data_IF_869453368145
#
_entry.id   IF_869453368145
#
_cell.length_a   1.000
_cell.length_b   1.000
_cell.length_c   1.000
_cell.angle_alpha   90.00
_cell.angle_beta   90.00
_cell.angle_gamma   90.00
#
_symmetry.space_group_name_H-M   'P 1'
#
loop_
_entity.id
_entity.type
_entity.pdbx_description
1 polymer ?
#
# COMPACT_ATOMS: atom_id res chain seq x y z
N UNK A 1 -19.42 95.16 48.66
CA UNK A 1 -20.35 94.76 49.09
C UNK A 1 -20.76 93.73 48.21
N UNK A 2 -20.88 92.13 49.00
CA UNK A 2 -21.42 91.00 48.19
C UNK A 2 -20.85 90.20 46.88
N UNK A 3 -19.85 89.65 46.76
CA UNK A 3 -20.14 88.07 47.16
C UNK A 3 -21.42 87.03 46.12
N UNK A 4 -20.92 86.30 45.30
CA UNK A 4 -21.41 85.13 45.07
C UNK A 4 -20.44 84.28 44.39
N UNK A 5 -20.04 83.06 44.93
CA UNK A 5 -19.42 81.74 44.82
C UNK A 5 -19.98 81.07 43.72
N UNK A 6 -19.59 80.90 42.41
CA UNK A 6 -20.31 79.30 41.81
C UNK A 6 -19.20 78.41 41.05
N UNK A 7 -19.18 77.31 42.44
CA UNK A 7 -18.80 76.46 42.10
C UNK A 7 -18.71 75.25 41.10
N UNK A 8 -18.05 75.10 39.67
CA UNK A 8 -18.60 74.48 38.84
C UNK A 8 -17.34 72.73 38.86
N UNK A 9 -18.62 71.79 38.86
CA UNK A 9 -18.72 70.23 39.24
C UNK A 9 -17.81 69.90 37.82
N UNK A 10 -16.38 69.76 37.59
CA UNK A 10 -15.89 68.64 36.51
C UNK A 10 -16.41 67.43 36.94
N UNK A 11 -17.27 66.75 35.83
CA UNK A 11 -17.32 65.49 36.28
C UNK A 11 -16.24 64.47 35.01
N UNK A 12 -15.70 64.06 35.70
CA UNK A 12 -14.84 62.70 35.37
C UNK A 12 -15.10 61.86 34.11
N UNK A 13 -15.08 61.94 33.08
CA UNK A 13 -15.54 60.65 32.10
C UNK A 13 -14.63 59.76 32.05
N UNK A 14 -14.51 58.71 33.08
CA UNK A 14 -13.47 57.61 32.61
C UNK A 14 -14.00 56.57 31.87
N UNK A 15 -13.42 56.80 30.26
CA UNK A 15 -13.66 56.12 29.26
C UNK A 15 -13.13 54.86 29.50
N UNK A 16 -13.94 53.55 29.67
CA UNK A 16 -13.42 52.35 30.18
C UNK A 16 -13.80 51.60 28.47
N UNK A 17 -12.23 51.63 28.32
CA UNK A 17 -11.86 50.70 26.67
C UNK A 17 -12.10 48.99 27.09
N UNK A 18 -12.88 48.62 26.94
CA UNK A 18 -12.81 46.73 27.24
C UNK A 18 -11.73 46.55 25.82
N UNK A 19 -11.13 45.97 26.10
CA UNK A 19 -10.11 45.53 24.74
C UNK A 19 -10.74 43.64 24.91
N UNK A 20 -12.06 43.25 24.19
CA UNK A 20 -12.53 42.19 23.78
C UNK A 20 -11.07 41.94 23.06
N UNK A 21 -10.27 41.47 23.39
CA UNK A 21 -8.98 39.81 22.60
C UNK A 21 -9.97 39.03 22.01
N UNK A 22 -10.21 38.57 20.94
CA UNK A 22 -10.84 38.11 20.08
C UNK A 22 -9.41 37.19 19.94
N UNK A 23 -9.83 35.79 20.91
CA UNK A 23 -8.53 34.84 20.80
C UNK A 23 -9.34 34.15 19.56
N UNK A 24 -8.72 34.40 18.24
CA UNK A 24 -8.70 33.30 17.37
C UNK A 24 -8.09 31.95 17.70
N UNK A 25 -8.12 31.38 18.37
CA UNK A 25 -7.88 29.77 18.17
C UNK A 25 -7.61 29.51 16.47
N UNK A 26 -5.99 29.34 16.33
CA UNK A 26 -5.72 28.87 15.90
C UNK A 26 -5.44 27.22 16.04
N UNK A 27 -6.48 26.88 15.43
CA UNK A 27 -6.45 25.05 15.29
C UNK A 27 -5.78 24.95 14.34
N UNK A 28 -3.91 24.84 15.05
CA UNK A 28 -3.11 23.90 13.73
C UNK A 28 -3.31 22.57 14.78
N UNK A 29 -4.24 22.11 13.80
CA UNK A 29 -3.96 21.04 13.16
C UNK A 29 -3.10 20.12 12.47
N UNK A 30 -1.57 19.52 13.77
CA UNK A 30 -0.54 18.88 13.61
C UNK A 30 -0.88 18.63 12.03
N UNK A 31 -0.08 19.05 10.62
CA UNK A 31 -0.35 18.41 9.22
C UNK A 31 0.29 17.34 10.05
N UNK A 32 0.05 15.95 9.74
CA UNK A 32 1.04 14.70 9.57
C UNK A 32 2.10 14.76 8.92
N UNK A 33 3.47 15.07 9.03
CA UNK A 33 4.83 15.16 8.36
C UNK A 33 4.51 14.49 7.08
N UNK A 34 5.18 15.11 6.00
CA UNK A 34 5.29 14.93 4.66
C UNK A 34 6.20 13.52 5.48
N UNK A 35 5.73 12.69 4.77
CA UNK A 35 6.89 11.19 4.57
C UNK A 35 8.14 11.73 3.71
N UNK A 36 9.38 11.36 4.60
CA UNK A 36 10.90 11.58 3.41
C UNK A 36 11.34 10.88 3.82
N UNK A 37 12.16 10.15 2.82
CA UNK A 37 12.18 10.86 0.94
C UNK A 37 11.19 10.65 0.22
N UNK A 38 10.64 11.43 -0.25
CA UNK A 38 9.65 11.73 -0.85
C UNK A 38 9.66 10.29 -2.47
N UNK A 39 8.38 10.57 -2.85
CA UNK A 39 8.10 9.50 -4.19
C UNK A 39 9.47 9.48 -5.07
N UNK A 40 10.17 8.44 -5.28
CA UNK A 40 11.43 7.59 -5.88
C UNK A 40 11.19 7.26 -7.14
N UNK A 41 12.07 7.49 -8.28
CA UNK A 41 12.32 7.09 -9.59
C UNK A 41 13.03 5.61 -9.54
N UNK A 42 12.55 4.81 -9.86
CA UNK A 42 13.43 3.61 -9.83
C UNK A 42 13.72 3.16 -11.35
N UNK A 43 15.24 2.70 -11.56
CA UNK A 43 15.35 2.11 -12.87
C UNK A 43 15.95 0.82 -12.78
N UNK A 44 15.36 0.08 -12.94
CA UNK A 44 15.76 -1.39 -12.46
C UNK A 44 16.28 -1.91 -14.11
N UNK A 45 17.89 -2.94 -14.22
CA UNK A 45 17.76 -3.60 -15.46
C UNK A 45 18.36 -4.96 -14.58
N UNK A 46 17.33 -6.02 -15.20
CA UNK A 46 17.38 -7.43 -14.83
C UNK A 46 17.58 -8.49 -15.73
N UNK A 47 18.70 -9.52 -15.57
CA UNK A 47 18.95 -10.93 -16.18
C UNK A 47 18.59 -11.95 -15.52
N UNK A 48 17.27 -12.58 -15.85
CA UNK A 48 16.94 -13.93 -15.22
C UNK A 48 18.21 -15.40 -16.23
N UNK A 49 18.43 -16.31 -15.26
CA UNK A 49 19.15 -17.28 -15.56
C UNK A 49 17.85 -18.57 -16.38
N UNK A 50 18.33 -19.56 -16.57
CA UNK A 50 17.57 -20.16 -18.16
C UNK A 50 15.80 -20.92 -17.13
N UNK A 51 16.17 -20.90 -15.43
CA UNK A 51 14.98 -21.25 -14.92
C UNK A 51 13.92 -20.08 -14.06
N UNK A 52 14.73 -18.85 -14.28
CA UNK A 52 14.21 -17.66 -13.18
C UNK A 52 14.39 -17.84 -12.05
N UNK A 53 15.59 -18.60 -11.27
CA UNK A 53 15.58 -18.79 -9.95
C UNK A 53 16.74 -17.74 -9.40
N UNK A 54 17.53 -17.29 -10.32
CA UNK A 54 18.89 -16.71 -10.13
C UNK A 54 18.67 -15.17 -11.21
N UNK A 55 18.66 -14.13 -10.49
CA UNK A 55 18.08 -12.92 -11.21
C UNK A 55 19.67 -12.33 -10.84
N UNK A 56 20.35 -11.52 -11.99
CA UNK A 56 21.10 -10.27 -11.41
C UNK A 56 21.06 -9.18 -12.50
N UNK A 57 21.38 -8.12 -11.48
CA UNK A 57 20.57 -6.86 -12.64
C UNK A 57 21.09 -5.69 -11.49
N UNK A 58 21.18 -4.11 -11.83
CA UNK A 58 21.13 -3.04 -11.69
C UNK A 58 19.82 -2.36 -11.45
N UNK A 59 20.21 -1.73 -10.00
CA UNK A 59 19.28 -0.04 -10.19
C UNK A 59 19.92 0.68 -9.12
N UNK A 60 19.30 1.62 -9.95
CA UNK A 60 19.08 3.35 -9.81
C UNK A 60 18.04 3.86 -9.20
N UNK A 61 18.01 4.69 -7.91
CA UNK A 61 17.10 5.35 -7.30
C UNK A 61 17.42 6.35 -7.12
N UNK A 62 16.76 7.37 -7.55
CA UNK A 62 16.50 8.98 -7.37
C UNK A 62 15.30 9.11 -6.81
N UNK A 63 15.68 9.97 -5.61
CA UNK A 63 14.56 10.62 -4.67
C UNK A 63 15.16 11.97 -3.91
N UNK A 64 14.08 12.19 -3.83
CA UNK A 64 14.59 14.18 -3.30
C UNK A 64 14.07 13.89 -1.42
N UNK A 65 14.63 14.75 -1.15
CA UNK A 65 14.20 15.37 0.25
C UNK A 65 13.44 16.14 0.61
N UNK A 66 12.17 15.95 0.93
CA UNK A 66 11.11 16.33 1.28
C UNK A 66 10.64 16.83 2.27
N UNK A 67 11.69 16.53 3.36
CA UNK A 67 11.79 17.47 4.68
C UNK A 67 12.18 18.24 4.93
N UNK A 68 12.01 19.07 6.14
CA UNK A 68 12.48 20.28 6.41
C UNK A 68 14.00 20.45 6.87
N UNK A 69 14.70 19.08 7.28
CA UNK A 69 15.95 19.19 7.47
C UNK A 69 16.81 18.31 6.52
N UNK A 70 18.50 18.24 6.53
CA UNK A 70 18.90 17.71 5.71
C UNK A 70 18.93 16.30 6.46
N UNK A 71 18.93 15.47 5.38
CA UNK A 71 19.51 14.05 5.15
C UNK A 71 21.15 13.44 4.97
N UNK A 72 21.71 13.00 5.90
CA UNK A 72 22.69 12.28 5.79
C UNK A 72 23.11 11.04 5.37
N UNK A 73 21.36 9.89 5.82
CA UNK A 73 21.70 8.75 5.43
C UNK A 73 20.09 8.78 4.86
N UNK A 74 19.86 7.56 4.05
CA UNK A 74 18.30 6.68 3.61
C UNK A 74 18.58 5.58 4.35
N UNK A 75 17.47 4.53 4.16
CA UNK A 75 17.28 3.30 4.47
C UNK A 75 16.71 2.67 3.28
N UNK A 76 16.87 1.58 2.53
CA UNK A 76 16.74 1.02 2.01
C UNK A 76 15.74 -0.86 2.66
N UNK A 77 14.70 -1.02 2.07
CA UNK A 77 13.89 -2.66 2.70
C UNK A 77 14.53 -3.65 1.75
N UNK A 78 15.01 -4.18 2.33
CA UNK A 78 15.22 -6.32 1.51
C UNK A 78 14.49 -7.00 1.90
N UNK A 79 13.29 -6.41 1.71
CA UNK A 79 12.09 -7.57 2.42
C UNK A 79 12.40 -9.08 1.63
N UNK A 80 12.82 -9.30 0.33
CA UNK A 80 13.46 -10.70 -0.20
C UNK A 80 13.50 -11.30 1.29
N UNK A 81 14.77 -11.02 2.03
CA UNK A 81 15.50 -11.31 2.83
C UNK A 81 14.72 -12.18 3.66
N UNK A 82 13.44 -11.45 4.19
CA UNK A 82 12.48 -11.99 5.47
C UNK A 82 12.52 -13.33 5.04
N UNK A 83 12.15 -14.05 3.85
CA UNK A 83 12.35 -15.95 3.45
C UNK A 83 12.91 -16.25 4.09
N UNK A 84 14.74 -15.72 4.34
CA UNK A 84 15.34 -16.81 4.40
C UNK A 84 15.94 -16.15 6.02
N UNK A 85 17.26 -16.59 5.83
CA UNK A 85 18.20 -16.82 6.65
C UNK A 85 19.46 -15.77 6.06
N UNK A 86 19.67 -14.99 7.58
CA UNK A 86 20.89 -13.52 7.06
C UNK A 86 22.47 -14.22 6.72
N UNK A 87 22.27 -15.32 6.78
CA UNK A 87 23.80 -15.97 6.62
C UNK A 87 23.52 -16.75 5.26
N UNK A 88 22.06 -16.83 4.90
CA UNK A 88 22.31 -16.93 2.90
C UNK A 88 21.19 -15.99 2.56
N UNK A 89 21.29 -14.70 2.34
CA UNK A 89 20.14 -13.65 1.88
C UNK A 89 19.69 -13.90 0.55
N UNK A 90 18.67 -13.95 0.45
CA UNK A 90 17.74 -13.78 -0.81
C UNK A 90 18.57 -12.74 -1.94
N UNK A 91 18.47 -11.49 -1.21
CA UNK A 91 19.44 -10.98 -2.31
C UNK A 91 20.32 -10.01 -1.54
N UNK A 92 21.71 -9.70 -2.60
CA UNK A 92 22.65 -9.61 -1.97
C UNK A 92 23.11 -8.45 -2.86
N UNK A 93 23.50 -7.06 -2.21
CA UNK A 93 24.36 -6.00 -2.97
C UNK A 93 25.74 -5.91 -3.42
N UNK A 94 26.31 -5.24 -4.01
CA UNK A 94 27.18 -5.05 -4.75
C UNK A 94 27.37 -3.31 -5.28
N UNK A 95 28.64 -3.56 -5.65
CA UNK A 95 28.96 -2.52 -6.50
C UNK A 95 28.39 -0.96 -6.49
N UNK A 96 27.93 0.09 -5.10
CA UNK A 96 27.22 0.94 -4.77
C UNK A 96 28.06 1.69 -5.15
N UNK A 97 27.18 3.09 -5.35
CA UNK A 97 27.25 4.34 -5.87
C UNK A 97 26.67 5.55 -4.94
N UNK A 98 26.98 6.55 -5.06
CA UNK A 98 26.11 7.67 -4.32
C UNK A 98 26.14 7.50 -3.09
N UNK A 99 26.66 6.35 -1.84
CA UNK A 99 26.79 6.49 -0.41
C UNK A 99 27.39 5.00 -0.33
N UNK A 100 27.84 5.30 1.29
CA UNK A 100 28.37 3.61 2.02
C UNK A 100 27.39 2.65 2.45
N UNK A 101 27.24 1.99 2.22
CA UNK A 101 26.23 0.65 2.24
C UNK A 101 26.50 0.13 4.09
N UNK A 102 25.73 0.58 4.85
CA UNK A 102 26.38 -0.13 6.47
C UNK A 102 26.17 -2.05 5.99
N UNK A 103 26.13 -2.74 6.81
CA UNK A 103 25.79 -4.02 7.55
C UNK A 103 23.88 -4.00 7.42
N UNK A 104 23.66 -5.25 6.50
CA UNK A 104 21.94 -5.11 7.02
C UNK A 104 21.55 -5.19 8.51
N UNK A 105 20.46 -4.82 9.07
CA UNK A 105 20.09 -4.50 9.89
C UNK A 105 18.08 -5.59 9.79
N UNK A 106 18.30 -5.75 11.02
CA UNK A 106 16.50 -5.60 11.49
C UNK A 106 16.16 -7.38 10.60
N UNK A 107 17.02 -8.44 11.14
CA UNK A 107 16.60 -9.82 10.36
C UNK A 107 17.30 -9.67 8.95
N UNK A 108 18.06 -8.98 8.68
CA UNK A 108 18.47 -8.25 7.19
C UNK A 108 17.56 -7.84 5.98
N UNK A 109 16.46 -7.38 6.59
CA UNK A 109 15.24 -6.89 5.74
C UNK A 109 15.74 -5.41 5.45
N UNK A 110 16.66 -4.96 6.16
CA UNK A 110 16.86 -3.04 5.87
C UNK A 110 18.54 -3.04 6.67
N UNK A 111 18.76 -2.11 5.39
CA UNK A 111 20.37 -1.48 4.84
C UNK A 111 20.11 -0.26 4.83
N UNK A 112 21.31 0.45 5.67
CA UNK A 112 21.33 1.82 5.95
C UNK A 112 22.62 1.96 4.47
N UNK A 113 22.35 3.44 4.23
CA UNK A 113 23.04 3.90 3.04
C UNK A 113 23.38 5.21 3.84
N UNK A 114 24.82 6.06 4.13
CA UNK A 114 25.27 6.91 4.61
C UNK A 114 25.30 7.93 2.76
N UNK A 115 24.93 8.96 2.86
CA UNK A 115 25.01 9.40 1.50
C UNK A 115 26.60 10.40 1.45
N UNK A 116 27.24 10.62 0.09
CA UNK A 116 28.64 11.29 0.14
C UNK A 116 28.53 12.72 0.82
N UNK A 117 27.19 12.89 0.69
CA UNK A 117 27.10 14.59 0.91
C UNK A 117 25.83 14.57 1.88
N UNK A 118 25.34 15.55 2.85
CA UNK A 118 23.75 15.49 3.13
C UNK A 118 22.93 16.45 2.29
N UNK A 119 22.01 15.37 1.77
CA UNK A 119 21.05 16.19 0.79
C UNK A 119 19.88 16.92 1.44
N UNK A 120 20.05 17.97 1.24
CA UNK A 120 19.58 19.68 1.32
C UNK A 120 17.74 19.73 1.27
N UNK A 121 16.83 19.72 2.04
CA UNK A 121 15.94 20.34 1.57
C UNK A 121 15.38 20.64 -0.02
N UNK A 122 14.80 19.72 -0.32
CA UNK A 122 13.86 20.00 -1.67
C UNK A 122 15.35 19.59 -3.01
N UNK A 123 16.62 19.36 -2.47
CA UNK A 123 17.36 18.44 -3.42
C UNK A 123 17.37 17.14 -3.53
N UNK A 124 17.85 16.43 -4.76
CA UNK A 124 17.73 14.88 -5.51
C UNK A 124 19.08 14.54 -5.10
N UNK A 125 18.96 13.05 -5.11
CA UNK A 125 20.02 12.32 -5.01
C UNK A 125 19.67 11.22 -5.39
N UNK A 126 20.68 10.53 -5.97
CA UNK A 126 20.74 8.96 -6.53
C UNK A 126 21.72 8.02 -5.92
N UNK A 127 21.13 6.86 -5.83
CA UNK A 127 22.06 6.08 -5.21
C UNK A 127 21.98 4.45 -6.58
N UNK A 128 23.01 4.34 -6.42
CA UNK A 128 22.95 3.31 -7.66
C UNK A 128 23.65 2.04 -7.33
N UNK A 129 23.40 0.82 -7.79
CA UNK A 129 24.15 -0.62 -6.81
C UNK A 129 23.63 -2.19 -7.86
N UNK A 130 24.19 -3.08 -7.80
CA UNK A 130 24.04 -4.19 -8.66
C UNK A 130 23.47 -5.07 -7.69
N UNK A 131 22.67 -5.74 -8.01
CA UNK A 131 22.23 -6.71 -7.00
C UNK A 131 22.42 -8.52 -7.86
N UNK A 132 22.37 -9.41 -6.87
CA UNK A 132 21.90 -10.92 -7.03
C UNK A 132 21.05 -11.00 -6.35
N UNK A 133 19.88 -11.36 -7.07
CA UNK A 133 18.45 -12.37 -6.14
C UNK A 133 18.12 -13.86 -6.33
N UNK A 134 18.19 -14.25 -5.39
CA UNK A 134 18.11 -15.95 -5.53
C UNK A 134 16.35 -16.08 -4.96
N UNK A 135 15.91 -16.70 -6.15
CA UNK A 135 14.59 -16.55 -5.43
C UNK A 135 14.57 -18.53 -4.98
N UNK A 136 13.90 -18.89 -3.96
CA UNK A 136 13.96 -19.92 -3.01
C UNK A 136 12.86 -20.88 -3.84
N UNK A 137 13.34 -21.99 -3.52
CA UNK A 137 12.21 -23.70 -3.92
C UNK A 137 11.65 -23.26 -2.96
N UNK A 138 10.04 -22.80 -2.78
CA UNK A 138 8.96 -22.98 -1.77
C UNK A 138 7.98 -22.18 -2.62
N UNK A 139 6.76 -22.43 -2.36
CA UNK A 139 5.34 -21.83 -2.45
C UNK A 139 5.58 -20.18 -1.58
N UNK A 140 4.71 -19.40 -1.97
CA UNK A 140 4.26 -17.86 -1.27
C UNK A 140 5.33 -17.04 -2.72
N UNK A 141 4.53 -15.58 -1.83
CA UNK A 141 4.92 -14.24 -3.12
C UNK A 141 6.47 -14.29 -3.02
N UNK A 142 7.14 -14.48 -2.66
CA UNK A 142 8.26 -14.48 -2.90
C UNK A 142 9.05 -16.23 -3.08
N UNK A 143 9.16 -16.55 -4.41
CA UNK A 143 9.50 -18.56 -4.62
C UNK A 143 9.36 -18.62 -5.62
N UNK A 144 10.19 -19.84 -6.11
CA UNK A 144 9.78 -20.77 -7.04
C UNK A 144 8.85 -22.36 -6.82
N UNK A 145 8.14 -22.07 -7.74
CA UNK A 145 7.28 -23.41 -6.98
C UNK A 145 6.52 -24.03 -8.18
N UNK A 146 6.34 -25.51 -8.87
CA UNK A 146 6.27 -26.08 -9.98
C UNK A 146 6.79 -25.35 -11.28
N UNK A 147 7.58 -24.68 -11.42
CA UNK A 147 8.29 -23.44 -12.50
C UNK A 147 7.61 -22.23 -12.53
N UNK A 148 6.89 -21.86 -11.66
CA UNK A 148 6.10 -20.20 -11.21
C UNK A 148 7.43 -19.71 -10.62
N UNK A 149 8.37 -18.32 -10.58
CA UNK A 149 9.19 -17.83 -10.01
C UNK A 149 8.43 -16.89 -10.17
N UNK A 150 7.77 -15.87 -8.80
CA UNK A 150 6.99 -15.26 -8.22
C UNK A 150 8.11 -13.92 -7.61
N UNK A 151 8.18 -12.88 -7.73
CA UNK A 151 9.05 -12.06 -6.93
C UNK A 151 8.56 -10.65 -6.78
N UNK A 152 7.45 -11.64 -5.66
CA UNK A 152 6.62 -10.11 -4.70
C UNK A 152 8.14 -9.37 -3.98
N UNK A 153 8.08 -8.34 -3.74
CA UNK A 153 8.92 -7.34 -2.73
C UNK A 153 9.92 -7.44 -2.72
N UNK A 154 10.52 -8.04 -4.00
CA UNK A 154 12.29 -8.35 -4.26
C UNK A 154 12.82 -7.58 -4.82
N UNK A 155 12.34 -6.60 -4.60
CA UNK A 155 13.68 -5.16 -5.40
C UNK A 155 13.72 -4.40 -3.61
N UNK A 156 14.75 -3.97 -3.86
CA UNK A 156 15.09 -2.67 -2.70
C UNK A 156 14.25 -1.72 -2.99
N UNK A 157 13.48 -1.24 -2.26
CA UNK A 157 12.70 -0.19 -2.06
C UNK A 157 12.92 1.04 -0.85
N UNK A 158 13.04 2.03 -0.91
CA UNK A 158 13.32 3.20 -0.14
C UNK A 158 12.26 3.02 0.84
N UNK A 159 13.12 2.99 2.08
CA UNK A 159 12.21 2.86 3.66
C UNK A 159 11.85 4.68 3.50
N UNK A 160 10.37 4.45 4.21
CA UNK A 160 9.58 6.00 4.50
C UNK A 160 10.46 6.41 5.87
N UNK A 161 10.37 7.35 5.83
CA UNK A 161 10.77 8.24 7.61
C UNK A 161 9.59 9.34 7.12
N UNK A 162 8.93 9.56 8.61
CA UNK A 162 8.01 10.39 9.18
C UNK A 162 7.52 10.57 10.01
N UNK A 163 7.13 11.50 10.83
CA UNK A 163 6.37 11.66 12.45
C UNK A 163 6.92 10.45 13.37
N UNK A 164 7.11 9.46 12.84
CA UNK A 164 7.32 8.52 13.56
C UNK A 164 9.21 7.70 13.77
N UNK A 165 9.86 8.61 12.46
CA UNK A 165 11.28 8.29 12.36
C UNK A 165 10.93 7.19 10.93
N UNK A 166 11.93 6.71 10.90
CA UNK A 166 12.48 5.14 10.07
C UNK A 166 12.06 4.31 10.39
N UNK A 167 10.59 3.71 9.17
CA UNK A 167 10.10 2.47 9.15
C UNK A 167 10.75 1.07 8.61
N UNK A 168 10.90 0.58 9.54
CA UNK A 168 12.18 -0.31 9.62
C UNK A 168 11.57 -1.92 10.35
N UNK A 169 10.44 -1.72 10.05
CA UNK A 169 9.27 -2.83 10.58
C UNK A 169 9.53 -4.14 10.28
N UNK A 170 9.85 -5.29 10.97
CA UNK A 170 10.31 -6.55 10.92
C UNK A 170 9.89 -7.59 10.25
N UNK A 171 10.16 -8.21 9.07
CA UNK A 171 8.82 -8.84 8.07
C UNK A 171 8.43 -9.84 8.84
N UNK A 172 7.09 -10.45 8.63
CA UNK A 172 6.45 -11.34 9.34
C UNK A 172 5.55 -11.62 8.22
N UNK A 173 5.74 -13.46 7.93
CA UNK A 173 5.42 -14.14 7.37
C UNK A 173 3.86 -14.44 7.16
N UNK A 174 3.04 -13.72 8.24
CA UNK A 174 1.64 -13.66 8.65
C UNK A 174 0.67 -12.95 8.12
N UNK A 175 1.29 -11.56 7.69
CA UNK A 175 0.61 -10.16 7.89
C UNK A 175 1.67 -9.81 6.94
N UNK A 176 1.29 -8.46 6.29
CA UNK A 176 1.98 -7.49 5.12
C UNK A 176 2.57 -6.94 5.99
N UNK A 177 3.85 -6.22 6.14
CA UNK A 177 5.57 -5.52 6.43
C UNK A 177 5.73 -4.49 5.58
N UNK A 178 4.76 -4.26 5.51
CA UNK A 178 4.85 -3.13 3.69
C UNK A 178 4.79 -1.61 3.95
N UNK A 179 5.70 -1.10 3.68
CA UNK A 179 4.92 0.49 3.77
C UNK A 179 5.95 1.17 2.69
N UNK A 180 5.21 1.60 1.74
CA UNK A 180 6.17 2.40 0.76
C UNK A 180 5.34 3.76 0.14
N UNK A 181 6.12 4.47 -0.10
CA UNK A 181 5.16 5.70 -1.08
C UNK A 181 5.04 5.54 -2.88
N UNK A 182 4.07 5.81 -2.96
CA UNK A 182 3.78 5.81 -4.44
C UNK A 182 4.84 6.52 -5.58
N UNK A 183 5.68 5.66 -6.05
CA UNK A 183 6.84 5.68 -6.97
C UNK A 183 6.62 5.69 -8.32
N UNK A 184 7.71 5.95 -9.04
CA UNK A 184 7.83 5.33 -10.64
C UNK A 184 9.14 4.33 -10.71
N UNK A 185 8.50 3.21 -11.60
CA UNK A 185 9.62 1.88 -11.86
C UNK A 185 9.69 2.66 -13.54
N UNK A 186 11.30 2.01 -14.22
CA UNK A 186 11.50 1.59 -15.23
C UNK A 186 12.19 0.44 -14.85
N UNK A 187 11.76 -0.80 -15.29
CA UNK A 187 12.11 -2.07 -15.34
C UNK A 187 12.50 -2.98 -16.47
N UNK A 188 13.89 -3.27 -16.77
CA UNK A 188 14.08 -3.73 -17.99
C UNK A 188 14.33 -5.40 -17.67
N UNK A 189 13.75 -6.20 -18.10
CA UNK A 189 13.54 -7.80 -17.83
C UNK A 189 13.87 -8.60 -18.82
N UNK A 190 15.39 -9.12 -18.84
CA UNK A 190 16.19 -9.73 -19.46
C UNK A 190 15.95 -11.28 -19.73
N UNK A 191 15.40 -12.68 -19.97
CA UNK A 191 14.68 -13.67 -20.21
C UNK A 191 15.49 -14.94 -21.11
N UNK A 192 15.09 -16.23 -20.65
CA UNK A 192 15.08 -17.16 -22.10
C UNK A 192 13.95 -16.72 -22.71
N UNK A 193 14.02 -17.10 -24.14
CA UNK A 193 12.19 -17.55 -25.00
C UNK A 193 11.06 -18.17 -24.20
N UNK A 194 11.62 -19.07 -23.42
CA UNK A 194 11.01 -19.98 -22.72
C UNK A 194 10.23 -19.42 -21.59
N UNK A 195 10.23 -18.51 -20.70
CA UNK A 195 9.79 -17.73 -19.83
C UNK A 195 9.07 -16.76 -20.08
N UNK A 196 7.52 -16.41 -20.22
CA UNK A 196 6.75 -15.07 -20.11
C UNK A 196 6.97 -14.31 -18.86
N UNK A 197 6.55 -13.18 -18.70
CA UNK A 197 6.79 -12.48 -17.49
C UNK A 197 5.57 -11.64 -17.70
N UNK A 198 4.73 -11.72 -16.80
CA UNK A 198 3.75 -10.76 -16.18
C UNK A 198 4.43 -9.88 -15.13
N UNK A 199 3.96 -8.17 -15.22
CA UNK A 199 4.89 -7.95 -14.54
C UNK A 199 4.13 -6.59 -14.18
N UNK A 200 4.60 -5.65 -12.62
CA UNK A 200 3.46 -4.18 -12.21
C UNK A 200 4.02 -3.43 -13.79
N UNK A 201 2.89 -2.69 -13.89
CA UNK A 201 2.86 -1.57 -14.71
C UNK A 201 2.83 -2.03 -16.35
N UNK A 202 2.73 -1.54 -17.29
CA UNK A 202 2.74 -1.63 -18.61
C UNK A 202 3.72 -2.05 -19.75
N UNK A 203 3.86 -3.37 -19.98
CA UNK A 203 5.17 -3.20 -21.63
C UNK A 203 5.19 -2.19 -22.46
N UNK A 204 6.19 -1.31 -22.37
CA UNK A 204 6.23 -0.48 -23.35
C UNK A 204 7.86 -0.76 -24.17
N UNK A 205 7.98 -1.76 -24.34
CA UNK A 205 9.27 -2.28 -25.60
C UNK A 205 9.20 -3.79 -25.09
N UNK A 206 9.51 -4.33 -26.05
CA UNK A 206 10.28 -5.83 -26.65
C UNK A 206 10.71 -6.32 -27.50
N UNK A 207 11.89 -6.83 -27.57
CA UNK A 207 12.76 -7.17 -28.40
C UNK A 207 13.12 -8.99 -28.36
N UNK A 208 13.38 -9.51 -29.17
CA UNK A 208 14.13 -11.03 -29.19
C UNK A 208 14.91 -11.18 -30.06
N UNK A 209 15.75 -11.85 -29.44
CA UNK A 209 17.15 -12.36 -30.09
C UNK A 209 18.17 -13.30 -29.48
N UNK A 210 18.89 -13.89 -29.92
CA UNK A 210 19.55 -14.76 -29.24
C UNK A 210 18.92 -15.57 -28.45
N UNK A 211 18.04 -16.62 -28.57
CA UNK A 211 17.39 -17.23 -27.51
C UNK A 211 16.71 -16.55 -26.17
N UNK A 212 16.80 -14.97 -26.30
CA UNK A 212 16.54 -14.47 -25.55
C UNK A 212 15.21 -13.25 -25.29
N UNK A 213 14.56 -12.89 -24.01
CA UNK A 213 13.43 -11.67 -25.13
C UNK A 213 13.81 -10.73 -23.86
N UNK A 214 14.01 -9.49 -24.08
CA UNK A 214 13.68 -8.31 -23.45
C UNK A 214 12.61 -7.47 -23.70
N UNK A 215 12.15 -7.20 -21.93
CA UNK A 215 10.82 -6.59 -22.17
C UNK A 215 11.43 -5.45 -21.37
N UNK A 216 10.57 -4.35 -21.40
CA UNK A 216 10.78 -3.46 -20.53
C UNK A 216 9.22 -2.73 -20.43
N UNK A 217 8.98 -2.62 -19.08
CA UNK A 217 8.05 -2.66 -18.45
C UNK A 217 7.84 -0.65 -17.42
N UNK A 218 6.86 -0.05 -17.42
CA UNK A 218 6.65 1.27 -16.97
C UNK A 218 5.67 1.26 -16.08
N UNK A 219 5.97 1.48 -14.50
CA UNK A 219 4.63 1.96 -13.96
C UNK A 219 4.83 3.53 -13.14
N UNK A 220 3.85 3.62 -12.85
CA UNK A 220 3.55 5.50 -11.89
C UNK A 220 2.84 5.22 -11.08
N UNK A 221 3.14 5.77 -9.98
CA UNK A 221 2.13 5.69 -8.82
C UNK A 221 1.85 4.75 -8.03
N UNK A 222 2.74 3.36 -8.21
CA UNK A 222 2.93 2.68 -7.64
C UNK A 222 3.66 2.10 -6.36
N UNK A 223 3.80 1.29 -5.60
CA UNK A 223 3.83 1.36 -4.57
C UNK A 223 5.32 0.27 -3.97
N UNK A 224 5.12 -0.95 -5.17
CA UNK A 224 6.15 -1.56 -5.59
C UNK A 224 6.23 -2.27 -6.74
N UNK A 225 7.31 -3.08 -7.26
CA UNK A 225 7.08 -3.65 -8.51
C UNK A 225 7.29 -4.87 -8.30
N UNK A 226 6.22 -6.15 -8.69
CA UNK A 226 6.40 -7.28 -8.77
C UNK A 226 6.70 -7.65 -10.00
N UNK A 227 6.83 -9.00 -10.23
CA UNK A 227 6.76 -9.90 -11.42
C UNK A 227 6.58 -11.20 -11.38
N UNK A 228 6.06 -11.78 -11.97
CA UNK A 228 5.98 -13.42 -12.41
C UNK A 228 6.69 -13.80 -13.70
N UNK A 229 7.99 -14.96 -13.72
CA UNK A 229 7.80 -15.57 -14.44
C UNK A 229 7.77 -17.06 -15.02
N UNK A 230 7.05 -17.85 -15.74
CA UNK A 230 7.29 -19.19 -16.34
C UNK A 230 6.93 -19.26 -17.89
N UNK A 231 6.69 -20.33 -18.41
CA UNK A 231 5.99 -20.63 -19.34
C UNK A 231 4.61 -20.63 -19.50
N UNK A 232 4.28 -19.32 -19.37
CA UNK A 232 2.75 -19.08 -19.27
C UNK A 232 2.24 -19.41 -20.61
N UNK A 233 0.39 -19.31 -20.12
CA UNK A 233 -0.49 -19.29 -21.04
C UNK A 233 -1.37 -18.16 -20.62
N UNK A 234 -2.22 -17.25 -20.96
CA UNK A 234 -2.90 -16.18 -20.69
C UNK A 234 -4.45 -16.29 -21.18
N UNK A 235 -5.49 -16.15 -21.00
CA UNK A 235 -6.66 -15.42 -21.16
C UNK A 235 -6.65 -13.69 -20.65
N UNK A 236 -7.18 -13.35 -21.92
CA UNK A 236 -7.53 -12.14 -21.78
C UNK A 236 -8.48 -11.75 -22.15
N UNK A 237 -9.14 -10.03 -21.53
CA UNK A 237 -10.08 -9.50 -22.42
C UNK A 237 -10.07 -8.34 -21.95
N UNK A 238 -10.98 -6.95 -22.36
CA UNK A 238 -11.21 -5.63 -21.97
C UNK A 238 -12.32 -5.48 -21.24
N UNK A 239 -12.20 -4.84 -19.91
CA UNK A 239 -13.10 -4.21 -19.04
C UNK A 239 -12.71 -3.25 -19.36
N UNK A 240 -14.16 -2.49 -19.73
CA UNK A 240 -14.17 -1.05 -19.84
C UNK A 240 -13.26 -0.07 -19.84
N UNK A 241 -12.39 -0.58 -21.29
CA UNK A 241 -11.34 0.21 -21.53
C UNK A 241 -10.18 -0.25 -20.71
N UNK A 242 -10.06 -1.21 -19.88
CA UNK A 242 -9.04 -1.93 -18.92
C UNK A 242 -8.51 -3.66 -19.27
N UNK A 243 -7.32 -3.32 -19.87
CA UNK A 243 -6.76 -4.68 -20.32
C UNK A 243 -6.91 -5.60 -18.88
N UNK A 244 -7.15 -6.84 -18.87
CA UNK A 244 -7.14 -7.79 -18.17
C UNK A 244 -6.69 -8.72 -18.41
N UNK A 245 -5.36 -9.43 -17.87
CA UNK A 245 -5.05 -10.80 -18.33
C UNK A 245 -4.81 -11.68 -17.19
N UNK A 246 -5.21 -13.26 -17.47
CA UNK A 246 -5.17 -13.58 -16.54
C UNK A 246 -3.93 -15.00 -16.96
N UNK A 247 -2.61 -14.97 -16.13
CA UNK A 247 -1.76 -15.54 -16.47
C UNK A 247 -1.48 -16.91 -16.04
N UNK A 248 -1.43 -18.26 -16.37
CA UNK A 248 -1.17 -19.53 -15.86
C UNK A 248 0.01 -20.79 -16.52
N UNK A 249 0.28 -21.11 -15.43
CA UNK A 249 1.00 -22.43 -16.04
C UNK A 249 0.36 -23.42 -16.15
N UNK A 250 0.40 -23.84 -17.73
CA UNK A 250 -0.80 -24.78 -18.07
C UNK A 250 -0.48 -26.38 -17.28
N UNK A 251 0.97 -26.68 -17.02
CA UNK A 251 1.05 -27.97 -15.86
C UNK A 251 0.29 -27.79 -14.59
N UNK A 252 0.20 -26.43 -14.39
CA UNK A 252 -0.12 -26.60 -12.56
C UNK A 252 -1.81 -26.02 -12.54
N UNK A 253 -1.98 -25.51 -13.97
CA UNK A 253 -3.75 -24.97 -13.11
C UNK A 253 -4.61 -24.99 -15.00
N UNK A 254 -5.23 -25.41 -14.71
CA UNK A 254 -6.18 -25.81 -15.97
C UNK A 254 -6.91 -24.30 -16.90
N UNK A 255 -6.95 -24.69 -18.07
CA UNK A 255 -7.31 -23.70 -18.60
C UNK A 255 -8.69 -23.35 -18.64
N UNK A 256 -9.68 -24.36 -17.99
CA UNK A 256 -11.00 -24.09 -17.51
C UNK A 256 -10.95 -22.83 -16.34
N UNK A 257 -10.36 -23.13 -15.29
CA UNK A 257 -9.66 -22.50 -14.36
C UNK A 257 -9.62 -21.15 -14.69
N UNK A 258 -8.13 -20.93 -15.63
CA UNK A 258 -8.10 -19.16 -15.88
C UNK A 258 -9.46 -18.63 -16.60
N UNK A 259 -10.40 -19.75 -17.22
CA UNK A 259 -11.44 -18.67 -17.39
C UNK A 259 -12.79 -18.16 -16.91
N UNK A 260 -12.55 -19.04 -15.98
CA UNK A 260 -13.61 -18.93 -14.47
C UNK A 260 -13.03 -17.74 -13.88
N UNK A 261 -11.56 -17.50 -13.64
CA UNK A 261 -10.59 -16.67 -13.00
C UNK A 261 -11.20 -15.03 -13.86
N UNK A 262 -11.24 -15.45 -15.30
CA UNK A 262 -11.40 -14.34 -16.01
C UNK A 262 -12.80 -13.79 -15.87
N UNK A 263 -13.36 -14.37 -15.66
CA UNK A 263 -14.42 -13.63 -15.60
C UNK A 263 -14.96 -13.44 -14.34
N UNK A 264 -14.09 -13.54 -13.15
CA UNK A 264 -14.75 -13.23 -11.86
C UNK A 264 -13.84 -11.84 -11.61
N UNK A 265 -12.61 -12.14 -11.99
CA UNK A 265 -11.69 -10.31 -12.13
C UNK A 265 -12.58 -9.37 -12.93
N UNK A 266 -12.92 -9.70 -14.26
CA UNK A 266 -13.74 -9.13 -14.73
C UNK A 266 -14.81 -8.07 -14.32
N UNK A 267 -15.93 -9.30 -13.85
CA UNK A 267 -17.00 -8.80 -12.48
C UNK A 267 -17.02 -7.74 -11.19
N UNK A 268 -15.37 -8.38 -10.54
CA UNK A 268 -15.10 -7.45 -9.51
C UNK A 268 -14.72 -6.33 -9.97
N UNK A 269 -14.07 -6.42 -11.41
CA UNK A 269 -13.13 -5.02 -11.77
C UNK A 269 -14.38 -3.56 -12.17
N UNK A 270 -15.27 -4.29 -12.93
CA UNK A 270 -16.39 -3.76 -13.19
C UNK A 270 -17.25 -3.41 -12.07
N UNK A 271 -17.86 -3.84 -10.51
CA UNK A 271 -18.04 -3.45 -9.50
C UNK A 271 -17.25 -2.41 -8.95
N UNK A 272 -16.09 -2.89 -9.05
CA UNK A 272 -15.24 -1.97 -7.77
C UNK A 272 -15.43 -0.33 -8.59
N UNK A 273 -14.99 -0.29 -9.70
CA UNK A 273 -15.26 0.60 -10.72
C UNK A 273 -16.17 1.79 -10.30
N UNK A 274 -17.71 1.01 -10.61
CA UNK A 274 -18.88 1.74 -10.25
C UNK A 274 -18.69 1.81 -8.48
N UNK A 275 -18.21 1.26 -7.84
CA UNK A 275 -18.29 1.70 -6.27
C UNK A 275 -17.32 2.74 -6.01
N UNK A 276 -16.22 2.79 -6.54
CA UNK A 276 -14.93 3.55 -5.36
C UNK A 276 -14.34 4.50 -6.68
N UNK A 277 -14.56 4.62 -8.02
CA UNK A 277 -13.85 5.07 -9.27
C UNK A 277 -13.03 4.62 -10.42
N UNK A 278 -12.59 4.96 -11.40
CA UNK A 278 -12.19 4.45 -12.22
C UNK A 278 -10.61 3.63 -12.06
N UNK A 279 -10.52 2.48 -12.49
CA UNK A 279 -9.34 1.66 -12.33
C UNK A 279 -7.90 2.26 -12.32
N UNK A 280 -7.19 2.68 -11.43
CA UNK A 280 -6.04 3.37 -10.72
C UNK A 280 -4.86 3.24 -11.88
N UNK A 281 -4.80 2.31 -12.35
CA UNK A 281 -3.94 1.40 -13.38
C UNK A 281 -4.28 1.34 -14.82
N UNK A 282 -2.91 1.07 -15.86
CA UNK A 282 -3.44 0.65 -17.22
C UNK A 282 -3.68 -0.80 -17.28
N UNK A 283 -3.84 -1.73 -16.38
CA UNK A 283 -4.13 -3.29 -17.06
C UNK A 283 -3.72 -3.77 -15.79
N UNK A 284 -5.07 -4.75 -15.44
CA UNK A 284 -4.50 -5.74 -14.53
C UNK A 284 -4.13 -6.75 -15.17
N UNK A 285 -3.15 -7.62 -14.35
CA UNK A 285 -2.47 -8.82 -14.93
C UNK A 285 -2.60 -9.78 -13.33
N UNK A 286 -3.88 -10.87 -13.31
CA UNK A 286 -3.66 -11.33 -12.69
C UNK A 286 -3.10 -12.98 -12.61
N UNK A 287 -1.85 -13.41 -12.07
CA UNK A 287 -1.46 -14.63 -11.90
C UNK A 287 -1.56 -15.60 -10.88
N UNK A 288 -2.03 -16.46 -11.72
CA UNK A 288 -2.87 -17.72 -11.29
C UNK A 288 -1.70 -18.63 -10.60
N UNK A 289 -1.86 -19.33 -9.51
CA UNK A 289 -0.71 -19.66 -8.51
C UNK A 289 -0.98 -20.56 -7.58
N UNK A 290 -0.31 -21.33 -6.51
CA UNK A 290 -0.68 -21.97 -5.60
C UNK A 290 0.14 -21.04 -4.44
N UNK A 291 -0.74 -20.46 -3.54
CA UNK A 291 -0.31 -19.50 -2.38
C UNK A 291 -1.33 -20.37 -1.33
N UNK A 292 -0.80 -21.01 -0.73
CA UNK A 292 -1.35 -22.01 0.57
C UNK A 292 -1.45 -21.51 1.43
N UNK A 293 -1.02 -20.87 1.72
CA UNK A 293 -0.88 -19.85 2.99
C UNK A 293 -1.28 -18.42 3.00
N UNK A 294 -1.10 -17.90 1.83
CA UNK A 294 -1.64 -16.47 1.80
C UNK A 294 -2.60 -16.19 1.14
N UNK A 295 -3.22 -17.28 0.10
CA UNK A 295 -4.77 -16.82 -0.39
C UNK A 295 -4.49 -15.84 -1.84
N UNK A 296 -3.66 -15.15 -1.75
CA UNK A 296 -3.54 -14.15 -3.02
C UNK A 296 -2.69 -12.93 -2.15
N UNK A 297 -2.15 -11.95 -3.10
CA UNK A 297 -0.91 -11.33 -3.28
C UNK A 297 -1.60 -9.60 -4.49
N UNK A 298 -1.57 -8.57 -3.69
CA UNK A 298 -2.45 -7.37 -4.31
C UNK A 298 -1.39 -6.36 -4.85
N UNK A 299 -0.08 -6.58 -5.60
CA UNK A 299 0.56 -5.78 -6.14
C UNK A 299 -0.13 -4.77 -6.81
N UNK A 300 0.06 -3.43 -7.19
CA UNK A 300 0.10 -2.58 -7.74
C UNK A 300 0.01 -2.74 -9.49
N UNK A 301 -1.47 -3.25 -10.02
CA UNK A 301 -1.67 -3.78 -11.60
C UNK A 301 -1.27 -5.59 -11.64
N UNK A 302 -0.98 -5.67 -11.00
CA UNK A 302 -0.58 -7.44 -10.75
C UNK A 302 -1.18 -7.86 -9.29
N UNK A 303 -1.62 -9.24 -9.26
CA UNK A 303 -1.70 -9.76 -8.41
C UNK A 303 -1.75 -11.28 -8.55
N UNK A 304 -1.30 -11.74 -7.35
CA UNK A 304 -0.83 -13.43 -7.45
C UNK A 304 -1.98 -13.92 -6.40
N UNK A 305 -2.89 -15.45 -7.02
CA UNK A 305 -3.79 -15.52 -6.38
C UNK A 305 -4.06 -16.77 -6.49
N UNK A 306 -4.31 -17.52 -5.36
CA UNK A 306 -5.08 -19.11 -5.68
C UNK A 306 -6.06 -18.83 -6.56
N UNK A 307 -6.63 -19.70 -6.92
CA UNK A 307 -8.07 -19.88 -7.92
C UNK A 307 -9.25 -20.27 -6.81
N UNK A 308 -9.47 -19.40 -5.97
CA UNK A 308 -10.86 -19.21 -4.68
C UNK A 308 -11.56 -17.74 -5.43
N UNK A 309 -12.57 -17.77 -5.07
CA UNK A 309 -13.73 -16.86 -5.26
C UNK A 309 -13.53 -15.58 -4.37
N UNK A 310 -13.22 -15.72 -3.23
CA UNK A 310 -12.95 -14.81 -2.25
C UNK A 310 -11.71 -13.94 -2.77
N UNK A 311 -10.52 -15.00 -2.73
CA UNK A 311 -9.57 -14.55 -2.88
C UNK A 311 -9.32 -13.47 -4.25
N UNK A 312 -9.71 -14.12 -5.36
CA UNK A 312 -9.16 -13.09 -6.67
C UNK A 312 -10.16 -11.45 -6.31
N UNK A 313 -11.56 -11.75 -5.74
CA UNK A 313 -12.29 -10.36 -5.44
C UNK A 313 -11.69 -9.41 -4.59
N UNK A 314 -10.87 -10.21 -3.67
CA UNK A 314 -10.28 -9.00 -2.68
C UNK A 314 -9.14 -9.13 -3.00
N UNK A 315 -7.96 -9.49 -3.97
CA UNK A 315 -6.89 -8.51 -4.53
C UNK A 315 -7.42 -7.82 -5.31
N UNK A 316 -8.17 -8.28 -6.53
CA UNK A 316 -8.74 -7.07 -7.15
C UNK A 316 -9.13 -5.80 -6.64
N UNK A 317 -9.67 -5.64 -5.14
CA UNK A 317 -10.36 -4.64 -4.58
C UNK A 317 -8.95 -4.19 -3.88
N UNK A 318 -7.83 -4.81 -3.72
CA UNK A 318 -6.72 -3.97 -2.73
C UNK A 318 -5.91 -2.96 -4.06
N UNK A 319 -6.56 -2.88 -5.39
CA UNK A 319 -6.30 -2.08 -6.62
C UNK A 319 -6.56 -0.77 -5.81
N UNK A 320 -7.88 -0.43 -5.20
CA UNK A 320 -8.16 0.71 -4.46
C UNK A 320 -7.23 1.12 -2.88
N UNK A 321 -7.65 -0.07 -2.31
CA UNK A 321 -7.44 -0.14 -0.92
C UNK A 321 -5.64 -0.92 -1.03
N UNK A 322 -4.51 -0.02 -0.68
CA UNK A 322 -3.17 -0.44 -1.00
C UNK A 322 -2.87 0.53 -2.10
N UNK A 323 -3.27 -0.21 -3.46
CA UNK A 323 -2.20 0.42 -4.55
C UNK A 323 -2.53 1.67 -4.39
N UNK A 324 -3.86 2.11 -4.57
CA UNK A 324 -4.31 3.53 -5.07
C UNK A 324 -4.19 4.38 -3.60
N UNK A 325 -4.93 4.00 -2.35
CA UNK A 325 -4.83 5.18 -1.03
C UNK A 325 -3.93 3.62 -0.21
N UNK A 326 -2.85 4.19 0.13
CA UNK A 326 -2.02 3.30 0.85
C UNK A 326 -2.03 3.28 2.06
N UNK A 327 -1.37 2.69 2.80
CA UNK A 327 -1.09 2.93 4.46
C UNK A 327 0.36 2.36 4.45
N UNK A 328 0.56 2.96 6.29
CA UNK A 328 1.72 1.73 6.32
C UNK A 328 1.06 0.23 6.89
N UNK A 329 1.26 -0.61 6.16
CA UNK A 329 0.51 -2.31 6.60
C UNK A 329 0.65 -3.07 7.71
N UNK A 330 2.00 -2.41 8.29
CA UNK A 330 2.85 -2.75 9.80
C UNK A 330 2.24 -1.91 10.78
N UNK A 331 1.55 -0.79 10.73
CA UNK A 331 1.20 -0.15 11.53
C UNK A 331 -0.29 0.02 11.58
N UNK A 332 -1.05 -0.18 10.70
CA UNK A 332 -2.58 -0.05 10.53
C UNK A 332 -2.91 -1.15 9.22
N UNK A 333 -2.11 -2.32 9.54
CA UNK A 333 -2.86 -3.57 8.46
C UNK A 333 -4.58 -3.40 8.42
N UNK A 334 -5.02 -2.74 9.16
CA UNK A 334 -7.08 -2.86 9.13
C UNK A 334 -7.23 -1.99 8.07
N UNK A 335 -6.66 -0.93 7.60
CA UNK A 335 -6.87 0.36 6.21
C UNK A 335 -6.77 -0.41 5.21
N UNK A 336 -6.07 -1.31 4.59
CA UNK A 336 -6.24 -2.08 3.48
C UNK A 336 -7.09 -3.70 3.99
N UNK A 337 -6.95 -4.62 4.31
CA UNK A 337 -7.46 -5.33 4.52
C UNK A 337 -9.13 -5.98 5.01
N UNK A 338 -9.20 -4.70 6.21
CA UNK A 338 -10.67 -4.82 6.43
C UNK A 338 -11.61 -4.10 5.00
N UNK A 339 -10.79 -3.39 4.22
CA UNK A 339 -11.35 -2.64 3.14
C UNK A 339 -11.71 -3.97 1.92
N UNK A 340 -10.80 -4.53 1.91
CA UNK A 340 -10.66 -5.57 0.61
C UNK A 340 -11.57 -6.73 1.40
N UNK A 341 -11.58 -7.31 2.03
CA UNK A 341 -12.78 -7.79 2.68
C UNK A 341 -14.07 -7.62 2.65
N UNK A 342 -14.15 -6.65 2.94
CA UNK A 342 -16.05 -6.09 2.96
C UNK A 342 -15.77 -5.54 1.42
N UNK A 343 -14.93 -5.26 0.83
CA UNK A 343 -15.23 -5.01 -0.75
C UNK A 343 -15.42 -6.47 -1.73
N UNK A 344 -14.87 -7.31 -1.31
CA UNK A 344 -14.63 -8.60 -2.13
C UNK A 344 -16.47 -8.93 -1.88
N UNK A 345 -16.88 -8.41 -1.53
CA UNK A 345 -18.76 -9.23 -1.38
C UNK A 345 -19.59 -8.54 -2.53
N UNK A 346 -19.15 -7.20 -2.78
CA UNK A 346 -20.32 -6.17 -3.31
C UNK A 346 -19.63 -7.12 -5.31
N UNK A 347 -18.89 -7.38 -5.67
CA UNK A 347 -19.59 -8.53 -6.66
C UNK A 347 -20.97 -9.42 -6.84
N UNK A 348 -21.07 -10.12 -5.42
CA UNK A 348 -21.68 -11.05 -5.78
C UNK A 348 -23.03 -10.53 -4.70
N UNK A 349 -22.50 -10.69 -3.23
CA UNK A 349 -23.86 -10.18 -1.92
C UNK A 349 -23.27 -9.38 -1.58
N UNK A 350 -23.65 -7.95 -1.50
CA UNK A 350 -23.02 -7.06 -0.88
C UNK A 350 -23.39 -6.95 0.58
N UNK A 351 -22.40 -7.45 1.62
CA UNK A 351 -22.46 -7.32 3.12
C UNK A 351 -22.92 -5.91 3.72
N UNK A 352 -23.95 -5.66 4.13
CA UNK A 352 -24.88 -4.40 4.66
C UNK A 352 -25.24 -4.70 6.19
N UNK A 353 -24.80 -6.32 6.74
CA UNK A 353 -25.57 -6.24 7.89
C UNK A 353 -24.54 -7.34 8.62
N UNK A 354 -24.11 -6.73 9.52
CA UNK A 354 -23.29 -7.17 10.79
C UNK A 354 -23.17 -6.01 12.07
N UNK A 355 -24.03 -6.55 13.04
CA UNK A 355 -24.54 -5.91 14.10
C UNK A 355 -23.92 -6.05 15.24
N UNK A 356 -22.95 -7.41 15.47
CA UNK A 356 -22.14 -7.94 16.12
C UNK A 356 -21.43 -8.60 15.88
N UNK A 357 -19.68 -8.04 16.53
CA UNK A 357 -18.43 -9.01 16.13
C UNK A 357 -18.14 -9.49 17.30
N UNK A 358 -17.62 -10.64 17.64
CA UNK A 358 -17.16 -11.60 18.63
C UNK A 358 -15.60 -11.73 18.29
N UNK A 359 -15.45 -10.59 19.68
CA UNK A 359 -14.06 -10.14 19.67
C UNK A 359 -13.32 -11.41 20.48
N UNK A 360 -12.25 -11.91 19.93
CA UNK A 360 -11.41 -13.37 20.38
C UNK A 360 -10.46 -12.75 22.01
N UNK A 361 -10.35 -11.28 22.09
CA UNK A 361 -10.20 -11.10 23.65
C UNK A 361 -10.73 -9.70 23.63
N UNK A 362 -10.84 -9.62 25.37
CA UNK A 362 -10.91 -7.79 25.59
C UNK A 362 -10.06 -7.04 25.03
N UNK A 363 -8.75 -7.20 25.12
CA UNK A 363 -7.26 -6.42 24.61
C UNK A 363 -7.69 -5.95 23.22
N UNK A 364 -7.96 -6.69 22.56
CA UNK A 364 -7.62 -6.96 20.86
C UNK A 364 -8.42 -5.57 20.13
N UNK A 365 -7.58 -4.79 19.46
CA UNK A 365 -8.45 -3.58 19.16
C UNK A 365 -8.42 -3.75 17.39
N UNK A 366 -9.16 -2.94 16.54
CA UNK A 366 -8.87 -2.77 15.08
C UNK A 366 -8.46 -2.77 14.85
N UNK A 367 -7.29 -1.37 15.62
CA UNK A 367 -6.58 -0.42 15.06
C UNK A 367 -5.14 -0.82 15.47
N UNK A 368 -4.73 -2.43 16.27
CA UNK A 368 -3.69 -3.21 16.42
C UNK A 368 -3.08 -2.90 15.32
N UNK A 369 -1.46 -2.65 15.67
CA UNK A 369 -1.09 -2.92 14.50
C UNK A 369 -0.31 -4.45 14.68
N UNK A 370 0.96 -4.86 13.86
CA UNK A 370 1.35 -6.15 13.57
C UNK A 370 2.19 -6.67 14.81
N UNK A 371 2.70 -5.51 15.40
CA UNK A 371 3.29 -5.72 16.94
C UNK A 371 2.65 -6.15 17.88
N UNK A 372 1.25 -6.00 17.69
CA UNK A 372 0.44 -6.86 18.99
C UNK A 372 0.38 -8.67 18.33
N UNK A 373 0.42 -8.26 16.56
CA UNK A 373 -0.34 -9.74 16.33
C UNK A 373 0.93 -10.65 16.47
N UNK A 374 1.90 -9.97 16.62
CA UNK A 374 3.19 -11.21 16.74
C UNK A 374 3.07 -11.65 18.20
N UNK A 375 2.47 -11.29 18.73
CA UNK A 375 2.56 -11.68 20.19
C UNK A 375 0.79 -12.54 20.50
N UNK A 376 0.23 -12.31 19.56
CA UNK A 376 -1.32 -13.00 19.42
C UNK A 376 -1.57 -13.46 17.84
N UNK A 377 -0.41 -14.46 17.10
CA UNK A 377 -1.02 -14.53 15.97
C UNK A 377 -2.50 -14.86 15.61
N UNK A 378 -3.26 -16.17 16.56
CA UNK A 378 -4.64 -16.15 16.42
C UNK A 378 -5.80 -15.02 16.21
N UNK A 379 -5.10 -14.25 17.11
CA UNK A 379 -6.13 -12.63 16.89
C UNK A 379 -6.06 -11.86 15.54
N UNK A 380 -4.83 -11.94 14.57
CA UNK A 380 -4.49 -11.68 13.58
C UNK A 380 -6.41 -11.26 12.29
N UNK A 381 -7.49 -12.49 12.71
CA UNK A 381 -8.28 -12.64 11.79
C UNK A 381 -9.26 -11.77 11.93
N UNK A 382 -8.99 -10.90 13.04
CA UNK A 382 -10.00 -9.80 13.34
C UNK A 382 -9.61 -8.68 12.28
N UNK A 383 -8.85 -8.45 11.84
CA UNK A 383 -8.15 -7.08 10.46
C UNK A 383 -9.45 -7.54 9.54
N UNK A 384 -9.50 -8.96 8.84
CA UNK A 384 -10.52 -9.67 8.15
C UNK A 384 -11.98 -9.17 8.52
N UNK A 385 -12.08 -10.17 9.23
CA UNK A 385 -13.69 -10.44 10.02
C UNK A 385 -14.06 -9.42 10.96
N UNK A 386 -13.60 -8.78 11.58
CA UNK A 386 -13.86 -7.79 12.24
C UNK A 386 -13.82 -6.56 11.90
N UNK A 387 -13.08 -5.91 10.86
CA UNK A 387 -13.53 -4.96 10.12
C UNK A 387 -14.28 -4.99 8.93
N UNK A 388 -13.99 -6.17 8.18
CA UNK A 388 -15.27 -6.15 7.42
C UNK A 388 -16.47 -6.34 7.64
N UNK A 389 -16.59 -6.30 8.91
CA UNK A 389 -18.07 -6.25 9.89
C UNK A 389 -18.02 -5.34 10.03
N UNK A 390 -16.99 -4.61 10.77
CA UNK A 390 -17.29 -2.60 10.58
C UNK A 390 -17.61 -1.89 9.71
N UNK A 391 -17.31 -2.27 8.24
CA UNK A 391 -17.90 -1.43 7.07
C UNK A 391 -19.37 -1.76 6.80
N UNK A 392 -19.40 -3.16 6.54
CA UNK A 392 -20.86 -3.87 6.40
C UNK A 392 -22.03 -3.00 7.22
N UNK A 393 -21.51 -2.73 8.65
CA UNK A 393 -22.59 -2.09 9.79
C UNK A 393 -22.59 -0.70 8.59
N UNK A 394 -21.72 0.19 8.68
CA UNK A 394 -21.20 1.57 8.11
C UNK A 394 -22.43 1.19 6.81
N UNK A 395 -22.29 0.59 5.92
CA UNK A 395 -23.17 0.25 4.42
C UNK A 395 -24.41 -0.11 4.84
N UNK A 396 -24.62 -0.60 6.06
CA UNK A 396 -25.99 -0.75 6.37
C UNK A 396 -26.58 0.44 6.90
N UNK A 397 -26.19 1.22 7.65
CA UNK A 397 -26.49 2.11 8.25
C UNK A 397 -26.81 3.53 7.55
N UNK A 398 -25.52 4.11 6.56
CA UNK A 398 -25.76 4.69 5.54
C UNK A 398 -26.78 4.67 4.28
N UNK A 399 -26.77 2.93 4.43
CA UNK A 399 -27.02 2.70 2.85
C UNK A 399 -26.26 2.41 1.56
N UNK A 400 -26.23 1.01 1.20
CA UNK A 400 -25.04 0.95 0.51
C UNK A 400 -24.57 1.85 -0.70
N UNK A 401 -25.56 2.61 -1.64
CA UNK A 401 -25.17 3.73 -2.64
C UNK A 401 -24.45 4.87 -1.93
N UNK A 402 -24.90 5.35 -0.55
CA UNK A 402 -24.51 6.59 -0.06
C UNK A 402 -23.00 6.06 0.47
N UNK A 403 -22.80 4.92 1.19
CA UNK A 403 -21.43 4.34 1.75
C UNK A 403 -20.42 4.47 0.75
N UNK A 404 -20.90 3.41 -0.85
CA UNK A 404 -20.16 3.67 -1.94
C UNK A 404 -19.39 5.07 -2.26
N UNK A 405 -20.44 6.13 -2.25
CA UNK A 405 -20.08 7.44 -2.61
C UNK A 405 -19.36 7.81 -1.53
N UNK A 406 -19.73 8.00 -0.20
CA UNK A 406 -18.34 8.32 0.97
C UNK A 406 -16.82 7.97 0.45
N UNK A 407 -16.90 6.22 0.21
CA UNK A 407 -15.95 5.83 0.16
C UNK A 407 -14.83 6.17 -1.11
N UNK A 408 -15.81 6.20 -2.60
CA UNK A 408 -15.49 6.69 -3.58
C UNK A 408 -14.79 8.64 -3.75
N UNK A 409 -15.25 8.73 -2.52
CA UNK A 409 -14.65 10.04 -2.03
C UNK A 409 -13.67 10.50 -1.52
N UNK A 410 -13.20 9.32 -0.46
CA UNK A 410 -12.29 9.01 0.32
C UNK A 410 -11.11 8.93 -0.63
N UNK A 411 -11.67 7.23 -1.62
CA UNK A 411 -10.05 7.02 -2.63
C UNK A 411 -9.61 7.69 -3.44
N UNK A 412 -10.72 9.07 -4.12
CA UNK A 412 -10.22 10.07 -4.63
C UNK A 412 -9.24 10.94 -4.36
N UNK A 413 -9.67 11.25 -2.72
CA UNK A 413 -9.05 12.56 -2.01
C UNK A 413 -7.60 11.94 -1.73
N UNK A 414 -7.70 10.56 -1.79
CA UNK A 414 -6.23 9.72 -1.18
C UNK A 414 -5.60 9.12 -2.19
N UNK A 415 -5.96 9.64 -3.48
CA UNK A 415 -5.36 8.53 -4.45
C UNK A 415 -3.80 8.86 -4.41
N UNK A 416 -3.22 7.91 -4.36
CA UNK A 416 -1.53 7.76 -4.64
C UNK A 416 -0.39 8.18 -3.78
N UNK A 417 -1.93 8.87 -2.00
CA UNK A 417 -1.02 9.08 -1.50
C UNK A 417 -0.88 7.73 0.19
N UNK A 418 -0.70 8.08 1.27
CA UNK A 418 -0.88 7.81 2.31
C UNK A 418 -2.01 8.01 3.30
N UNK A 419 -2.42 7.05 4.10
CA UNK A 419 -3.85 7.27 4.52
C UNK A 419 -4.02 6.62 6.33
N UNK A 420 -4.15 7.28 7.14
CA UNK A 420 -4.52 6.60 8.63
C UNK A 420 -5.62 6.58 8.88
N UNK A 421 -5.90 5.84 10.38
CA UNK A 421 -6.83 5.93 10.71
C UNK A 421 -8.41 7.03 10.81
N UNK A 422 -7.35 8.25 11.15
CA UNK A 422 -7.88 9.29 11.38
C UNK A 422 -8.37 10.22 10.23
N UNK A 423 -7.86 9.49 9.03
CA UNK A 423 -8.24 10.77 8.19
C UNK A 423 -9.74 9.53 7.48
N UNK A 424 -9.89 8.37 7.56
CA UNK A 424 -10.77 7.78 7.04
C UNK A 424 -12.03 7.92 8.35
N UNK A 425 -11.52 7.84 9.78
CA UNK A 425 -12.72 8.78 10.64
C UNK A 425 -13.43 9.87 10.55
N UNK A 426 -12.06 11.01 9.90
CA UNK A 426 -12.76 11.94 9.63
C UNK A 426 -13.50 11.68 8.34
N UNK A 427 -13.90 10.91 7.20
CA UNK A 427 -14.76 10.53 6.33
C UNK A 427 -15.74 10.19 6.69
N UNK A 428 -16.03 8.90 7.27
CA UNK A 428 -17.51 9.02 7.95
C UNK A 428 -17.99 9.79 8.79
N UNK A 429 -16.82 10.50 9.44
CA UNK A 429 -17.79 11.69 10.13
C UNK A 429 -18.53 12.78 9.45
N UNK A 430 -17.93 13.01 8.22
CA UNK A 430 -18.64 14.22 7.11
C UNK A 430 -19.80 13.55 7.04
N UNK A 431 -19.60 12.17 6.34
CA UNK A 431 -20.69 11.27 5.95
C UNK A 431 -22.03 11.36 6.67
N UNK A 432 -22.12 10.81 7.96
CA UNK A 432 -22.49 10.64 9.52
C UNK A 432 -23.44 12.34 9.10
N UNK A 433 -22.77 13.26 9.10
CA UNK A 433 -23.95 14.53 9.81
C UNK A 433 -24.36 14.94 7.68
N UNK A 434 -24.13 14.51 7.07
CA UNK A 434 -24.94 14.73 5.83
C UNK A 434 -26.11 13.52 5.50
N UNK A 435 -25.48 12.16 5.95
CA UNK A 435 -26.70 11.03 5.60
C UNK A 435 -27.39 10.40 6.57
N UNK A 436 -27.21 10.83 8.17
CA UNK A 436 -27.63 10.07 8.47
C UNK A 436 -27.45 10.89 10.33
N UNK A 437 -28.23 11.79 10.42
CA UNK A 437 -28.49 13.01 11.28
C UNK A 437 -28.47 12.48 12.96
N UNK A 438 -28.01 12.57 13.89
CA UNK A 438 -27.74 11.95 15.19
C UNK A 438 -26.36 10.35 15.64
N UNK A 439 -25.94 10.53 14.05
CA UNK A 439 -25.03 9.42 14.39
C UNK A 439 -23.97 9.79 15.10
N UNK A 440 -23.63 9.29 16.01
CA UNK A 440 -22.73 9.23 17.54
C UNK A 440 -21.80 8.21 16.71
N UNK A 441 -20.90 9.34 16.19
CA UNK A 441 -19.74 8.62 15.39
C UNK A 441 -18.49 8.04 17.12
N UNK A 442 -18.60 8.70 18.00
CA UNK A 442 -17.79 8.06 18.96
C UNK A 442 -18.46 6.67 19.82
N UNK A 443 -19.72 6.67 20.10
CA UNK A 443 -20.21 4.95 20.21
C UNK A 443 -19.80 4.56 19.21
N UNK A 444 -19.95 4.58 18.10
CA UNK A 444 -19.95 3.54 16.56
C UNK A 444 -17.81 3.54 17.24
N UNK A 445 -17.18 4.38 17.37
CA UNK A 445 -15.70 3.96 17.08
C UNK A 445 -15.34 3.57 18.28
N UNK A 446 -16.10 3.25 19.85
CA UNK A 446 -15.89 2.40 20.85
C UNK A 446 -16.61 0.90 20.24
N UNK A 447 -17.48 1.22 19.76
CA UNK A 447 -17.73 -0.10 19.67
C UNK A 447 -17.05 -1.24 18.66
N UNK A 448 -16.63 -1.14 17.78
CA UNK A 448 -15.69 -1.08 16.62
C UNK A 448 -14.30 -1.48 17.13
N UNK A 449 -13.94 -0.80 18.38
CA UNK A 449 -12.55 -0.57 18.75
C UNK A 449 -11.71 -0.31 17.84
N UNK A 450 -11.79 0.91 17.43
CA UNK A 450 -11.40 1.80 16.64
C UNK A 450 -10.64 3.48 17.39
N UNK A 451 -9.95 3.55 17.90
CA UNK A 451 -9.77 4.41 18.99
C UNK A 451 -8.24 5.38 18.32
#
# INVERSE_FOLDING_TARGET
MRNHLGGGSRALVVLVFTISAAVTGWNMQARAATPTPGAARYRVSMTADDTGTIWQGRESVTFSNTGAWPLDHVWFRLWANGHGRCADPAITITDTVGGAWADPVVGCTAVRVDLSHALQPGSDATVSFRFTLQVPKRDGRFGNADGVSLLGNALPILAVHDGAGWHLDPYVGFADSFYSLASSFRVTVDTPNALDVAATGGQVQRSTANGRTIRTFMARHVRDFALAASSFSRVSRVVDGVPVRVWYAPNVIAATTARWVDRLAARSLTTFQKAFGAYPARELDVVLTRLPNEGGMEYPGIVFVSPSFDAVAHEVAHQWWYASVGNDEYGAPWLDESFATWSQTLPFDPWTRCDRYDWPSSSVRLTDGVDYFRRHPYQYGVIYSGGGCMLANLAGRFGLGRFETMLRGYAHDHRNGVTDGSSFRAAVIRAGARYLPGFDARAFWRRWRVT
#
